data_IF_984366948707
#
_entry.id   IF_984366948707
#
_cell.length_a   1.000
_cell.length_b   1.000
_cell.length_c   1.000
_cell.angle_alpha   90.00
_cell.angle_beta   90.00
_cell.angle_gamma   90.00
#
_symmetry.space_group_name_H-M   'P 1'
#
loop_
_entity.id
_entity.type
_entity.pdbx_description
1 polymer ?
#
# COMPACT_ATOMS: atom_id res chain seq x y z
N UNK A 1 -29.64 11.63 -2.42
CA UNK A 1 -28.37 12.48 -2.95
C UNK A 1 -27.03 12.64 -1.69
N UNK A 2 -27.62 12.42 -0.15
CA UNK A 2 -26.35 13.60 0.51
C UNK A 2 -25.48 12.12 1.04
N UNK A 3 -25.82 10.97 1.19
CA UNK A 3 -25.07 9.87 1.16
C UNK A 3 -24.08 9.66 0.59
N UNK A 4 -24.10 9.98 -1.27
CA UNK A 4 -23.18 9.65 -2.10
C UNK A 4 -21.77 10.31 -2.21
N UNK A 5 -22.00 11.45 -1.76
CA UNK A 5 -21.09 12.15 -2.13
C UNK A 5 -19.66 12.16 -0.56
N UNK A 6 -20.11 11.75 0.50
CA UNK A 6 -19.25 11.52 1.09
C UNK A 6 -18.88 9.99 0.75
N UNK A 7 -19.02 9.08 0.14
CA UNK A 7 -19.18 7.84 -0.16
C UNK A 7 -17.84 8.49 -0.77
N UNK A 8 -18.43 9.09 -2.37
CA UNK A 8 -17.09 9.04 -3.50
C UNK A 8 -15.57 9.94 -2.83
N UNK A 9 -15.82 10.49 -1.65
CA UNK A 9 -15.00 11.03 -0.69
C UNK A 9 -13.97 10.04 0.04
N UNK A 10 -14.66 9.17 0.43
CA UNK A 10 -14.09 8.38 0.99
C UNK A 10 -13.37 7.36 0.38
N UNK A 11 -13.55 7.14 -1.00
CA UNK A 11 -13.08 5.70 -2.20
C UNK A 11 -11.93 6.46 -2.81
N UNK A 12 -12.20 8.03 -3.17
CA UNK A 12 -10.74 8.98 -3.57
C UNK A 12 -9.99 8.62 -2.56
N UNK A 13 -10.19 9.01 -1.35
CA UNK A 13 -8.99 9.06 -0.56
C UNK A 13 -8.54 7.81 -0.78
N UNK A 14 -9.11 6.96 -0.71
CA UNK A 14 -9.04 5.46 -0.53
C UNK A 14 -7.77 4.78 -1.19
N UNK A 15 -8.43 5.56 -3.22
CA UNK A 15 -7.33 4.98 -4.45
C UNK A 15 -6.66 6.00 -3.90
N UNK A 16 -6.36 6.94 -4.08
CA UNK A 16 -5.29 7.90 -3.67
C UNK A 16 -3.92 7.02 -2.58
N UNK A 17 -4.36 6.76 -1.71
CA UNK A 17 -3.45 6.17 -0.44
C UNK A 17 -2.93 4.63 -1.05
N UNK A 18 -3.86 4.15 -1.32
CA UNK A 18 -3.40 2.75 -2.36
C UNK A 18 -2.23 2.67 -3.40
N UNK A 19 -2.64 3.70 -4.01
CA UNK A 19 -1.99 4.21 -5.22
C UNK A 19 -0.28 4.43 -4.80
N UNK A 20 -0.52 5.55 -3.57
CA UNK A 20 0.75 6.03 -3.13
C UNK A 20 1.28 5.15 -2.87
N UNK A 21 0.74 4.35 -1.82
CA UNK A 21 1.16 3.06 -0.70
C UNK A 21 2.19 2.02 -1.86
N UNK A 22 1.50 1.41 -3.09
CA UNK A 22 1.87 0.48 -3.66
C UNK A 22 3.09 1.31 -4.81
N UNK A 23 2.93 2.70 -5.01
CA UNK A 23 4.23 3.13 -5.59
C UNK A 23 5.22 3.04 -4.66
N UNK A 24 5.21 3.61 -3.17
CA UNK A 24 6.30 3.43 -2.35
C UNK A 24 6.92 1.84 -2.12
N UNK A 25 5.80 0.90 -2.64
CA UNK A 25 6.56 -0.62 -2.21
C UNK A 25 7.14 -1.13 -3.22
N UNK A 26 6.82 -0.69 -4.53
CA UNK A 26 7.84 -1.13 -5.50
C UNK A 26 8.86 -0.31 -5.75
N UNK A 27 8.90 1.02 -5.20
CA UNK A 27 10.49 1.78 -5.28
C UNK A 27 11.18 1.74 -4.75
N UNK A 28 10.48 0.83 -3.28
CA UNK A 28 11.31 0.46 -2.29
C UNK A 28 12.23 -0.92 -2.58
N UNK A 29 11.40 -2.20 -3.65
CA UNK A 29 11.68 -3.24 -3.94
C UNK A 29 12.70 -2.77 -4.64
N UNK A 30 12.53 -1.75 -5.74
CA UNK A 30 13.60 -1.39 -7.12
C UNK A 30 14.90 -1.32 -6.30
N UNK A 31 14.91 -0.39 -5.55
CA UNK A 31 16.36 0.16 -4.90
C UNK A 31 16.62 -0.60 -3.98
N UNK A 32 15.94 -1.37 -3.46
CA UNK A 32 16.61 -2.80 -2.89
C UNK A 32 17.50 -3.73 -3.91
N UNK A 33 17.03 -3.64 -4.32
CA UNK A 33 17.38 -4.89 -5.84
C UNK A 33 18.81 -4.14 -6.68
N UNK A 34 18.72 -3.31 -6.95
CA UNK A 34 19.99 -2.16 -7.72
C UNK A 34 21.09 -1.86 -6.32
N UNK A 35 20.90 -1.93 -5.23
CA UNK A 35 21.56 -1.74 -4.05
C UNK A 35 22.46 -3.37 -3.62
N UNK A 36 21.73 -4.09 -3.80
CA UNK A 36 22.21 -5.39 -3.95
C UNK A 36 22.91 -5.75 -5.49
N UNK A 37 22.73 -5.30 -6.89
CA UNK A 37 23.47 -5.63 -7.73
C UNK A 37 25.16 -4.85 -7.62
N UNK A 38 24.69 -3.38 -7.06
CA UNK A 38 26.21 -2.60 -6.44
C UNK A 38 27.33 -3.10 -5.74
N UNK A 39 26.58 -4.01 -4.75
CA UNK A 39 27.39 -4.40 -3.79
C UNK A 39 27.92 -5.89 -4.00
N UNK A 40 27.52 -6.40 -5.45
CA UNK A 40 28.23 -7.19 -6.38
C UNK A 40 28.92 -6.37 -7.34
N UNK A 41 28.96 -5.06 -7.41
CA UNK A 41 30.24 -5.10 -8.53
C UNK A 41 29.70 -4.28 -9.94
N UNK A 42 28.54 -4.51 -9.64
CA UNK A 42 27.59 -3.79 -10.57
C UNK A 42 27.73 -2.48 -10.96
N UNK A 43 28.20 -1.81 -11.77
CA UNK A 43 28.33 -0.17 -11.47
C UNK A 43 26.86 0.35 -12.79
N UNK A 44 25.71 1.03 -11.40
CA UNK A 44 24.08 1.28 -11.29
C UNK A 44 24.36 2.89 -11.41
N UNK A 45 24.07 3.31 -12.90
CA UNK A 45 23.80 4.52 -13.88
C UNK A 45 22.23 5.36 -12.96
N UNK A 46 22.18 6.49 -12.64
CA UNK A 46 20.91 7.09 -13.02
C UNK A 46 19.98 6.67 -13.69
N UNK A 47 20.08 6.38 -15.20
CA UNK A 47 19.15 5.64 -16.04
C UNK A 47 18.97 4.40 -15.72
N UNK A 48 19.43 3.34 -15.43
CA UNK A 48 19.46 1.75 -14.86
C UNK A 48 18.74 1.92 -14.34
N UNK A 49 18.71 2.82 -12.61
CA UNK A 49 17.52 2.76 -12.21
C UNK A 49 15.61 3.42 -12.40
N UNK A 50 16.23 4.66 -13.47
CA UNK A 50 14.76 4.87 -13.65
C UNK A 50 14.25 3.60 -14.89
N UNK A 51 14.73 3.27 -15.66
CA UNK A 51 14.53 2.11 -16.45
C UNK A 51 13.97 0.69 -15.64
N UNK A 52 14.56 0.10 -14.36
CA UNK A 52 14.05 -0.95 -13.92
C UNK A 52 12.93 -0.42 -13.00
N UNK A 53 12.49 0.71 -12.74
CA UNK A 53 11.83 1.69 -11.89
C UNK A 53 10.61 1.14 -12.57
N UNK A 54 10.33 1.92 -14.10
CA UNK A 54 9.46 1.94 -15.12
C UNK A 54 8.96 0.46 -14.98
N UNK A 55 10.10 -0.72 -15.00
CA UNK A 55 10.10 -2.11 -15.56
C UNK A 55 9.14 -2.99 -14.47
N UNK A 56 9.52 -2.43 -13.36
CA UNK A 56 8.98 -2.57 -12.30
C UNK A 56 7.74 -2.51 -11.86
N UNK A 57 6.86 -1.46 -12.23
CA UNK A 57 5.58 -0.50 -12.01
C UNK A 57 4.72 -0.99 -13.58
N UNK A 58 5.20 -1.88 -14.08
CA UNK A 58 4.73 -2.15 -15.47
C UNK A 58 4.76 -3.82 -14.98
N UNK A 59 5.79 -4.42 -14.48
CA UNK A 59 5.47 -5.90 -14.37
C UNK A 59 4.30 -5.67 -12.96
N UNK A 60 4.33 -4.84 -12.09
CA UNK A 60 3.56 -4.96 -10.78
C UNK A 60 1.83 -4.74 -11.37
N UNK A 61 1.55 -5.07 -12.32
CA UNK A 61 0.41 -5.29 -13.41
C UNK A 61 0.11 -6.57 -13.55
N UNK A 62 1.53 -7.67 -14.02
CA UNK A 62 1.49 -8.93 -14.34
C UNK A 62 0.41 -9.79 -13.33
N UNK A 63 -0.01 -10.77 -13.59
CA UNK A 63 -0.90 -11.47 -12.64
C UNK A 63 0.23 -12.23 -12.18
N UNK A 64 0.42 -12.65 -10.60
CA UNK A 64 1.30 -12.97 -9.87
C UNK A 64 0.32 -14.18 -9.33
N UNK A 65 -0.99 -14.13 -9.00
CA UNK A 65 -1.51 -14.74 -8.29
C UNK A 65 -3.02 -15.32 -9.25
N UNK A 66 -3.05 -16.41 -9.51
CA UNK A 66 -4.32 -17.14 -9.57
C UNK A 66 -5.17 -17.75 -9.00
N UNK A 67 -5.97 -17.25 -8.41
CA UNK A 67 -7.17 -17.38 -7.18
C UNK A 67 -8.43 -17.57 -7.70
N UNK A 68 -8.76 -18.95 -7.53
CA UNK A 68 -10.17 -19.14 -7.71
C UNK A 68 -10.41 -18.36 -9.32
N UNK A 69 -9.39 -18.62 -10.12
CA UNK A 69 -9.34 -18.43 -11.86
C UNK A 69 -9.26 -16.65 -11.85
N UNK A 70 -9.48 -15.66 -10.98
CA UNK A 70 -9.41 -14.36 -11.31
C UNK A 70 -7.35 -14.18 -11.17
N UNK A 71 -7.04 -13.67 -11.91
CA UNK A 71 -5.67 -13.13 -11.95
C UNK A 71 -5.60 -12.05 -11.23
N UNK A 72 -4.91 -11.71 -10.10
CA UNK A 72 -4.77 -10.75 -9.85
C UNK A 72 -3.02 -10.36 -9.10
N UNK A 73 -3.09 -9.33 -9.50
CA UNK A 73 -1.42 -8.58 -9.95
C UNK A 73 -0.91 -7.89 -8.38
N UNK A 74 0.14 -7.50 -8.20
CA UNK A 74 0.58 -7.18 -6.50
C UNK A 74 -0.41 -5.99 -6.22
N UNK A 75 -0.59 -4.64 -7.55
CA UNK A 75 -1.40 -4.26 -6.48
C UNK A 75 -2.66 -4.61 -6.22
N UNK A 76 -3.38 -5.12 -6.82
CA UNK A 76 -4.81 -6.02 -6.56
C UNK A 76 -4.57 -6.52 -4.92
N UNK A 77 -3.15 -7.22 -4.72
CA UNK A 77 -3.28 -7.67 -3.27
C UNK A 77 -3.45 -6.88 -2.35
N UNK A 78 -2.17 -5.51 -2.18
CA UNK A 78 -2.01 -4.24 -1.75
C UNK A 78 -3.60 -3.61 -1.37
N UNK A 79 -4.36 -3.78 -2.71
CA UNK A 79 -5.99 -2.69 -2.75
C UNK A 79 -6.25 -3.24 -1.52
N UNK A 80 -6.34 -4.40 -1.56
CA UNK A 80 -7.74 -5.39 -1.43
C UNK A 80 -7.34 -5.90 0.55
N UNK A 81 -6.01 -5.61 0.79
CA UNK A 81 -5.55 -5.93 2.17
C UNK A 81 -5.66 -4.37 2.63
N UNK A 82 -4.97 -3.74 1.90
CA UNK A 82 -5.56 -1.92 2.49
C UNK A 82 -6.85 -1.75 2.83
N UNK A 83 -7.93 -2.09 1.96
CA UNK A 83 -8.97 -1.93 2.12
C UNK A 83 -9.80 -2.56 3.23
N UNK A 84 -9.62 -4.01 3.64
CA UNK A 84 -9.92 -4.41 4.47
C UNK A 84 -9.46 -4.06 5.71
N UNK A 85 -7.70 -4.13 6.16
CA UNK A 85 -7.26 -3.03 7.03
C UNK A 85 -7.96 -1.54 7.72
N UNK A 86 -8.14 -0.70 6.42
CA UNK A 86 -9.05 0.56 6.67
C UNK A 86 -10.42 0.65 7.10
N UNK A 87 -11.20 -0.87 6.76
CA UNK A 87 -12.53 -1.21 6.72
C UNK A 87 -12.51 -1.45 8.20
N UNK A 88 -12.11 -2.38 8.70
CA UNK A 88 -11.77 -2.81 9.99
C UNK A 88 -11.40 -2.22 10.74
N UNK A 89 -10.56 -1.13 10.25
CA UNK A 89 -10.08 -0.32 11.53
C UNK A 89 -11.27 1.19 11.68
N UNK A 90 -12.18 1.34 10.57
CA UNK A 90 -13.66 2.10 10.68
C UNK A 90 -14.79 1.32 11.83
N UNK A 91 -14.71 0.33 11.20
CA UNK A 91 -15.63 -0.28 12.50
C UNK A 91 -14.96 -0.34 13.70
N UNK A 92 -13.55 -1.21 14.36
CA UNK A 92 -13.17 -1.01 15.69
C UNK A 92 -13.25 0.86 16.22
N UNK A 93 -13.66 1.43 15.43
CA UNK A 93 -13.37 2.77 15.63
C UNK A 93 -14.67 3.59 16.42
N UNK A 94 -16.28 2.98 15.71
CA UNK A 94 -16.67 2.80 16.51
C UNK A 94 -17.22 2.69 17.77
N UNK A 95 -16.65 1.37 18.50
CA UNK A 95 -16.44 1.00 19.27
C UNK A 95 -15.49 1.54 20.05
N UNK A 96 -14.39 1.86 19.91
CA UNK A 96 -12.90 2.61 20.78
C UNK A 96 -13.07 4.08 19.91
N UNK A 97 -12.79 4.70 20.97
CA UNK A 97 -12.45 6.02 20.74
C UNK A 97 -10.92 6.46 20.71
N UNK A 98 -10.24 5.70 19.57
CA UNK A 98 -8.72 6.31 19.53
C UNK A 98 -8.87 7.03 18.34
N UNK A 99 -7.27 7.67 18.48
CA UNK A 99 -6.90 8.52 17.36
C UNK A 99 -7.09 8.03 16.10
N UNK A 100 -7.76 8.66 15.17
CA UNK A 100 -7.62 8.27 14.16
C UNK A 100 -6.86 8.30 13.13
N UNK A 101 -5.61 9.08 12.62
CA UNK A 101 -4.50 9.39 12.59
C UNK A 101 -3.51 7.77 12.58
N UNK A 102 -3.57 7.58 13.77
CA UNK A 102 -2.73 6.35 14.46
C UNK A 102 -3.53 5.24 14.18
N UNK A 103 -4.54 5.23 14.09
CA UNK A 103 -5.02 3.51 14.03
C UNK A 103 -5.25 3.22 12.17
N UNK A 104 -5.48 4.44 11.93
CA UNK A 104 -5.70 3.68 10.01
C UNK A 104 -3.84 3.99 9.79
N UNK A 105 -2.33 4.06 10.63
CA UNK A 105 -1.16 4.16 10.53
C UNK A 105 -1.10 2.53 10.71
N UNK A 106 -1.83 2.24 11.86
CA UNK A 106 -1.42 0.73 12.24
C UNK A 106 -2.05 -0.07 11.32
N UNK A 107 -3.41 0.42 10.88
CA UNK A 107 -3.76 -0.26 9.96
C UNK A 107 -3.07 -0.71 8.80
N UNK A 108 -2.84 0.10 8.17
CA UNK A 108 -1.74 0.27 6.74
C UNK A 108 -0.69 -0.70 7.30
N UNK A 109 -0.02 -0.54 8.17
CA UNK A 109 1.25 -1.12 9.00
C UNK A 109 1.00 -2.95 9.19
N UNK A 110 -0.12 -3.14 9.16
CA UNK A 110 -0.56 -4.63 9.65
C UNK A 110 -1.24 -5.49 7.84
N UNK A 111 -1.58 -4.41 7.39
CA UNK A 111 -1.75 -4.44 6.11
C UNK A 111 -1.18 -4.92 5.22
N UNK A 112 0.06 -4.70 5.29
CA UNK A 112 1.30 -4.72 4.68
C UNK A 112 2.35 -6.12 4.89
N UNK A 113 2.23 -5.60 6.58
CA UNK A 113 2.74 -7.06 7.17
C UNK A 113 1.76 -8.19 6.47
N UNK A 114 0.42 -7.92 6.84
CA UNK A 114 -0.50 -9.56 6.40
C UNK A 114 -0.20 -9.71 4.86
N UNK A 115 -0.07 -9.26 4.25
CA UNK A 115 0.27 -9.43 2.78
C UNK A 115 1.87 -10.34 2.70
N UNK A 116 2.60 -9.90 3.29
CA UNK A 116 4.08 -10.41 3.24
C UNK A 116 4.07 -11.84 4.08
N UNK A 117 3.33 -12.04 5.22
CA UNK A 117 3.17 -12.98 6.17
C UNK A 117 2.18 -13.70 4.62
N UNK A 118 1.17 -14.21 4.71
CA UNK A 118 -0.16 -14.46 3.43
C UNK A 118 1.00 -14.84 2.28
N UNK A 119 1.65 -14.05 1.50
CA UNK A 119 2.26 -14.51 0.23
C UNK A 119 3.53 -15.44 0.79
N UNK A 120 4.48 -15.43 1.91
CA UNK A 120 5.17 -16.35 2.66
C UNK A 120 4.33 -17.87 2.72
N UNK A 121 3.16 -17.82 3.55
CA UNK A 121 2.44 -19.15 3.89
C UNK A 121 1.77 -19.76 2.54
N UNK A 122 1.89 -19.02 1.34
CA UNK A 122 1.31 -19.33 0.08
C UNK A 122 2.17 -20.54 -0.61
N UNK A 123 3.19 -19.70 -0.55
CA UNK A 123 4.23 -20.55 -1.58
C UNK A 123 5.70 -21.04 -0.85
N UNK A 124 4.93 -21.94 -0.32
CA UNK A 124 6.06 -22.49 0.71
C UNK A 124 7.70 -21.84 1.54
N UNK A 125 7.12 -20.83 1.97
CA UNK A 125 7.97 -20.09 2.29
C UNK A 125 8.99 -18.80 1.66
N UNK A 126 8.51 -19.30 0.43
CA UNK A 126 9.19 -18.35 -0.59
C UNK A 126 8.52 -16.58 -0.16
N UNK A 127 9.33 -15.82 0.53
CA UNK A 127 9.01 -14.21 0.39
C UNK A 127 9.19 -13.59 -1.64
N UNK A 128 8.07 -13.62 -1.66
CA UNK A 128 8.03 -13.23 -3.32
C UNK A 128 8.70 -11.58 -3.52
N UNK A 129 8.50 -11.19 -2.70
CA UNK A 129 9.30 -9.79 -2.62
C UNK A 129 10.98 -9.89 -2.33
N UNK A 130 11.78 -9.51 -2.96
CA UNK A 130 12.85 -10.26 -2.55
C UNK A 130 13.39 -8.87 -1.46
N UNK A 131 13.69 -7.39 -1.04
CA UNK A 131 13.68 -6.99 -0.16
C UNK A 131 13.06 -7.47 0.99
N UNK A 132 11.40 -8.20 1.21
CA UNK A 132 11.04 -8.56 2.37
C UNK A 132 11.51 -9.71 3.14
N UNK A 133 12.86 -9.99 2.27
CA UNK A 133 13.26 -11.28 2.83
C UNK A 133 14.08 -10.89 4.36
N UNK A 134 14.95 -9.58 4.35
CA UNK A 134 15.44 -9.15 5.06
C UNK A 134 14.54 -8.88 6.43
N UNK A 135 14.93 -8.13 8.04
CA UNK A 135 13.95 -7.52 8.78
C UNK A 135 13.62 -6.14 8.37
N UNK A 136 14.82 -5.71 7.78
CA UNK A 136 15.09 -4.46 7.86
C UNK A 136 14.04 -3.75 6.38
N UNK A 137 14.05 -4.48 5.39
CA UNK A 137 13.33 -4.62 4.21
C UNK A 137 11.73 -4.47 4.49
N UNK A 138 11.37 -5.33 5.47
CA UNK A 138 10.13 -5.92 6.07
C UNK A 138 9.61 -4.72 6.79
N UNK A 139 10.60 -4.33 7.79
CA UNK A 139 9.89 -3.23 8.49
C UNK A 139 9.83 -1.64 7.91
N UNK A 140 10.75 -1.67 6.25
CA UNK A 140 10.51 -0.27 5.90
C UNK A 140 9.26 -0.39 5.14
N UNK A 141 8.56 -1.88 4.26
CA UNK A 141 7.34 -2.31 3.96
C UNK A 141 6.66 -1.71 4.95
N UNK A 142 6.45 -1.88 6.45
CA UNK A 142 5.39 -1.85 7.14
C UNK A 142 5.36 -0.37 7.99
N UNK A 143 6.55 0.24 7.75
CA UNK A 143 6.50 1.49 7.43
C UNK A 143 5.58 2.42 6.77
N UNK A 144 6.00 1.88 5.52
CA UNK A 144 5.51 2.71 4.35
C UNK A 144 4.12 2.53 4.24
N UNK A 145 3.60 1.47 4.62
CA UNK A 145 2.02 0.59 5.07
C UNK A 145 1.37 1.77 6.01
N UNK A 146 2.35 2.33 7.10
CA UNK A 146 1.82 3.01 8.02
C UNK A 146 1.45 4.77 7.49
N UNK A 147 2.45 4.61 7.05
CA UNK A 147 2.03 6.90 6.41
C UNK A 147 1.23 6.60 5.33
N UNK A 148 0.69 5.39 4.42
CA UNK A 148 -0.07 5.35 3.62
C UNK A 148 -1.07 5.39 4.27
N UNK A 149 -1.42 4.60 5.59
CA UNK A 149 -3.27 5.01 6.40
C UNK A 149 -2.90 6.34 7.17
N UNK A 150 -1.57 6.75 7.54
CA UNK A 150 -1.65 8.49 7.83
C UNK A 150 -2.30 9.29 6.63
N UNK A 151 -1.91 9.03 5.08
CA UNK A 151 -2.12 9.73 4.41
C UNK A 151 -3.47 9.68 3.86
N UNK A 152 -4.04 8.65 4.29
CA UNK A 152 -5.45 8.31 3.61
C UNK A 152 -6.31 8.78 4.80
N UNK A 153 -6.09 8.87 5.90
CA UNK A 153 -6.87 9.76 6.98
C UNK A 153 -6.92 10.99 6.45
N UNK A 154 -5.45 11.61 6.12
CA UNK A 154 -5.44 13.47 5.99
C UNK A 154 -6.42 13.56 4.70
N UNK A 155 -6.78 12.76 3.43
CA UNK A 155 -7.10 12.82 2.33
C UNK A 155 -8.80 12.62 2.77
N UNK A 156 -9.08 11.91 3.84
CA UNK A 156 -10.66 11.60 3.81
C UNK A 156 -11.22 12.63 4.69
N UNK A 157 -9.97 13.31 5.54
CA UNK A 157 -10.29 14.90 6.49
C UNK A 157 -10.71 15.85 5.31
N UNK A 158 -9.15 15.97 4.29
CA UNK A 158 -9.57 16.87 3.90
C UNK A 158 -10.78 17.09 2.44
N UNK A 159 -10.86 15.61 2.07
CA UNK A 159 -12.60 15.73 0.94
C UNK A 159 -13.47 15.90 1.71
N UNK A 160 -13.43 15.40 3.18
CA UNK A 160 -15.12 15.38 3.83
C UNK A 160 -15.44 17.08 4.19
N UNK A 161 -14.31 18.24 4.66
CA UNK A 161 -14.28 19.34 4.73
C UNK A 161 -14.67 20.47 3.24
N UNK A 162 -14.07 19.92 2.48
CA UNK A 162 -14.62 20.27 1.27
C UNK A 162 -15.69 20.28 0.58
N UNK A 163 -16.57 19.12 0.95
CA UNK A 163 -17.95 18.72 0.85
C UNK A 163 -18.52 19.50 1.78
N UNK A 164 -18.05 19.47 2.66
CA UNK A 164 -19.23 20.86 4.09
C UNK A 164 -18.75 22.11 3.34
N UNK A 165 -18.21 22.84 3.14
CA UNK A 165 -17.98 24.33 2.63
C UNK A 165 -18.64 24.33 1.71
N UNK A 166 -19.25 23.57 0.87
CA UNK A 166 -19.91 23.38 -0.37
C UNK A 166 -21.46 23.77 -0.06
N UNK A 167 -21.55 23.07 1.51
CA UNK A 167 -23.06 22.62 1.54
C UNK A 167 -23.54 24.02 2.21
N UNK A 168 -23.02 24.88 2.75
CA UNK A 168 -23.13 26.18 3.52
C UNK A 168 -22.82 27.22 2.69
N UNK A 169 -22.61 27.34 1.74
CA UNK A 169 -22.71 28.22 0.65
C UNK A 169 -23.82 28.09 -0.50
#
# INVERSE_FOLDING_TARGET
>A
MYLIKPFFSLLLAFIFSALLTSFFILFQNTIWNLFWLKNQGFDISLFVLIQSLLHDLRGGLSPILIQWGIPINIYGVIFIALFFGYFLTAIIRLIIPVNSMFSFGLAGFASVYGIIFYTKMTFDEIVLISSAREITGLLIFCLIGFFGGIFFNQLKVYFLKVITYEKNN
#
